data_IF_730309863579
#
_entry.id   IF_730309863579
#
_cell.length_a   1.000
_cell.length_b   1.000
_cell.length_c   1.000
_cell.angle_alpha   90.00
_cell.angle_beta   90.00
_cell.angle_gamma   90.00
#
_symmetry.space_group_name_H-M   'P 1'
#
loop_
_entity.id
_entity.type
_entity.pdbx_description
1 polymer ?
#
# COMPACT_ATOMS: atom_id res chain seq x y z
N UNK A 1 -12.81 -44.34 -41.51
CA UNK A 1 -14.52 -43.96 -41.30
C UNK A 1 -14.69 -43.02 -40.62
N UNK A 2 -14.90 -42.06 -40.82
CA UNK A 2 -15.94 -40.50 -40.50
C UNK A 2 -14.82 -39.23 -40.94
N UNK A 3 -15.24 -39.17 -41.62
CA UNK A 3 -16.14 -38.04 -42.24
C UNK A 3 -16.50 -36.89 -41.48
N UNK A 4 -16.62 -35.47 -42.22
CA UNK A 4 -17.61 -34.59 -42.06
C UNK A 4 -16.21 -33.29 -41.70
N UNK A 5 -15.73 -32.19 -42.47
CA UNK A 5 -17.06 -31.22 -43.33
C UNK A 5 -17.17 -30.08 -42.44
N UNK A 6 -16.62 -28.98 -42.41
CA UNK A 6 -17.78 -27.67 -42.67
C UNK A 6 -17.40 -26.29 -43.02
N UNK A 7 -17.69 -26.11 -44.25
CA UNK A 7 -17.37 -24.66 -45.21
C UNK A 7 -18.28 -23.68 -44.35
N UNK A 8 -17.99 -22.85 -44.08
CA UNK A 8 -18.28 -20.97 -44.57
C UNK A 8 -17.70 -19.89 -44.74
N UNK A 9 -17.42 -19.75 -46.39
CA UNK A 9 -17.16 -18.70 -46.93
C UNK A 9 -17.88 -17.56 -46.20
N UNK A 10 -17.38 -16.32 -46.25
CA UNK A 10 -17.74 -14.65 -47.04
C UNK A 10 -16.97 -13.40 -46.42
N UNK A 11 -16.58 -12.93 -47.48
CA UNK A 11 -16.61 -11.58 -48.37
C UNK A 11 -16.20 -10.88 -47.48
N UNK A 12 -14.87 -10.26 -47.82
CA UNK A 12 -14.56 -8.41 -47.77
C UNK A 12 -14.58 -7.67 -48.98
N UNK A 13 -15.85 -7.29 -49.37
CA UNK A 13 -15.86 -5.84 -50.31
C UNK A 13 -14.57 -5.10 -50.22
N UNK A 14 -14.46 -4.61 -51.20
CA UNK A 14 -13.80 -3.98 -51.63
C UNK A 14 -14.78 -2.26 -51.92
N UNK A 15 -14.70 -0.74 -52.44
CA UNK A 15 -14.70 0.22 -52.89
C UNK A 15 -15.42 1.17 -52.23
N UNK A 16 -15.38 2.56 -52.21
CA UNK A 16 -14.76 3.14 -52.71
C UNK A 16 -14.55 4.95 -52.31
N UNK A 17 -13.75 6.05 -52.70
CA UNK A 17 -13.85 7.48 -52.90
C UNK A 17 -15.25 8.21 -51.93
N UNK A 18 -14.91 9.19 -51.69
CA UNK A 18 -15.42 10.60 -52.05
C UNK A 18 -14.79 11.87 -50.84
N UNK A 19 -13.78 12.35 -51.51
CA UNK A 19 -14.28 14.02 -51.72
C UNK A 19 -15.08 15.17 -50.46
N UNK A 20 -14.85 15.69 -49.71
CA UNK A 20 -15.15 17.22 -49.46
C UNK A 20 -14.74 18.29 -49.77
N UNK A 21 -14.92 19.61 -49.86
CA UNK A 21 -14.50 20.79 -51.04
C UNK A 21 -14.37 21.44 -49.68
N UNK A 22 -13.21 22.66 -49.82
CA UNK A 22 -12.78 23.85 -49.99
C UNK A 22 -13.53 24.52 -48.34
N UNK A 23 -12.06 25.44 -47.70
CA UNK A 23 -12.45 26.76 -47.69
C UNK A 23 -11.07 27.46 -47.27
N UNK A 24 -10.46 28.17 -48.31
CA UNK A 24 -9.14 29.21 -47.91
C UNK A 24 -9.81 30.16 -46.49
N UNK A 25 -9.36 30.70 -45.90
CA UNK A 25 -9.53 31.70 -45.48
C UNK A 25 -8.48 32.38 -44.30
N UNK A 26 -7.89 33.27 -44.95
CA UNK A 26 -6.65 34.13 -43.96
C UNK A 26 -7.20 35.19 -42.44
N UNK A 27 -6.39 35.51 -41.76
CA UNK A 27 -6.87 35.24 -40.30
C UNK A 27 -7.18 36.61 -40.08
N UNK A 28 -7.50 36.79 -38.45
CA UNK A 28 -7.90 37.40 -37.70
C UNK A 28 -7.10 37.75 -36.31
N UNK A 29 -6.01 38.23 -35.98
CA UNK A 29 -5.47 38.78 -34.74
C UNK A 29 -6.94 39.16 -33.56
N UNK A 30 -6.44 38.52 -32.33
CA UNK A 30 -7.42 38.46 -31.81
C UNK A 30 -6.41 38.99 -30.57
N UNK A 31 -6.24 40.63 -29.84
CA UNK A 31 -5.45 41.20 -28.79
C UNK A 31 -5.55 40.69 -27.61
N UNK A 32 -4.85 40.04 -26.94
CA UNK A 32 -4.55 39.40 -25.50
C UNK A 32 -5.40 39.99 -24.53
N UNK A 33 -6.14 39.45 -23.96
CA UNK A 33 -6.65 40.12 -22.42
C UNK A 33 -6.84 38.55 -22.03
N UNK A 34 -5.09 38.38 -21.09
CA UNK A 34 -5.03 36.98 -20.23
C UNK A 34 -5.17 37.68 -18.58
N UNK A 35 -6.92 36.98 -18.97
CA UNK A 35 -7.32 37.32 -17.71
C UNK A 35 -6.90 35.93 -16.24
N UNK A 36 -5.98 36.12 -16.04
CA UNK A 36 -4.94 35.34 -15.26
C UNK A 36 -6.08 34.85 -14.33
N UNK A 37 -6.80 33.99 -14.35
CA UNK A 37 -7.77 33.28 -13.52
C UNK A 37 -6.65 32.27 -12.89
N UNK A 38 -6.41 32.41 -11.35
CA UNK A 38 -5.35 31.32 -10.78
C UNK A 38 -5.64 29.92 -11.18
N UNK A 39 -4.76 29.22 -12.06
CA UNK A 39 -4.75 28.08 -12.58
C UNK A 39 -4.51 27.38 -10.55
N UNK A 40 -5.79 26.85 -10.01
CA UNK A 40 -5.54 25.98 -8.88
C UNK A 40 -5.02 24.64 -9.88
N UNK A 41 -4.13 24.05 -9.43
CA UNK A 41 -3.38 23.16 -10.06
C UNK A 41 -4.37 22.25 -9.96
N UNK A 42 -4.55 21.64 -10.67
CA UNK A 42 -5.37 20.69 -11.22
C UNK A 42 -4.78 19.03 -10.47
N UNK A 43 -4.85 18.71 -9.33
CA UNK A 43 -4.41 17.69 -8.67
C UNK A 43 -4.70 16.40 -9.32
N UNK A 44 -3.47 15.81 -9.87
CA UNK A 44 -4.12 14.61 -10.58
C UNK A 44 -4.24 13.56 -9.47
N UNK A 45 -5.08 12.99 -9.52
CA UNK A 45 -5.64 12.03 -8.10
C UNK A 45 -4.17 11.00 -8.09
N UNK A 46 -3.11 10.86 -8.82
CA UNK A 46 -2.17 9.57 -9.07
C UNK A 46 -1.31 10.01 -8.41
N UNK A 47 -0.42 11.04 -8.28
CA UNK A 47 0.77 11.31 -7.24
C UNK A 47 0.93 11.29 -5.66
N UNK A 48 0.33 9.64 -5.87
CA UNK A 48 0.67 9.51 -4.28
C UNK A 48 2.28 8.90 -4.05
N UNK A 49 2.78 9.91 -3.23
CA UNK A 49 4.41 9.78 -3.00
C UNK A 49 4.65 8.84 -2.09
N UNK A 50 5.34 7.74 -2.09
CA UNK A 50 5.87 6.88 -0.88
C UNK A 50 6.48 7.66 0.33
N UNK A 51 6.82 9.32 0.52
CA UNK A 51 6.93 9.96 1.54
C UNK A 51 5.67 10.41 2.24
N UNK A 52 4.87 10.36 2.06
CA UNK A 52 3.73 10.74 2.50
C UNK A 52 2.94 10.23 3.90
N UNK A 53 2.84 10.75 4.87
CA UNK A 53 2.84 10.53 6.21
C UNK A 53 1.23 11.08 6.62
N UNK A 54 0.78 10.09 6.62
CA UNK A 54 -1.06 10.79 7.68
C UNK A 54 -1.17 10.19 8.66
N UNK A 55 -1.28 11.58 9.73
CA UNK A 55 -1.82 11.51 11.10
C UNK A 55 -2.90 10.66 11.08
N UNK A 56 -3.17 9.98 12.72
CA UNK A 56 -4.63 9.50 12.96
C UNK A 56 -5.81 10.30 12.69
N UNK A 57 -5.62 11.81 12.15
CA UNK A 57 -7.03 12.88 12.33
C UNK A 57 -6.86 12.71 10.23
N UNK A 58 -5.79 12.57 9.41
CA UNK A 58 -6.20 12.43 8.36
C UNK A 58 -6.15 10.63 7.97
N UNK A 59 -6.80 9.69 8.78
CA UNK A 59 -6.95 8.64 8.15
C UNK A 59 -7.85 8.40 6.93
N UNK A 60 -8.86 9.35 6.72
CA UNK A 60 -9.67 9.07 5.80
C UNK A 60 -8.99 9.67 4.51
N UNK A 61 -8.30 10.34 3.82
CA UNK A 61 -7.37 10.44 3.65
C UNK A 61 -6.06 9.21 2.36
N UNK A 62 -6.28 8.35 3.19
CA UNK A 62 -5.58 7.07 3.04
C UNK A 62 -5.65 6.81 1.96
N UNK A 63 -4.72 6.48 1.08
CA UNK A 63 -4.61 5.70 -0.43
C UNK A 63 -5.32 4.46 -0.13
N UNK A 64 -6.05 3.71 -1.28
CA UNK A 64 -6.01 2.52 -0.77
C UNK A 64 -4.69 1.64 -1.13
N UNK A 65 -4.86 0.23 -0.97
CA UNK A 65 -3.61 -0.66 -1.26
C UNK A 65 -3.84 -0.78 -2.64
N UNK A 66 -2.63 -1.18 -3.34
CA UNK A 66 -2.91 -1.21 -4.94
C UNK A 66 -1.76 -2.01 -5.17
N UNK A 67 -1.82 -2.41 -6.44
CA UNK A 67 -0.71 -2.86 -7.09
C UNK A 67 -0.04 -2.09 -8.16
N UNK A 68 1.68 -1.85 -8.30
CA UNK A 68 2.11 -0.74 -8.77
C UNK A 68 3.43 -1.58 -9.74
N UNK A 69 3.10 -2.25 -10.67
CA UNK A 69 3.85 -3.49 -11.50
C UNK A 69 4.02 -4.55 -10.75
N UNK A 70 5.03 -5.36 -10.08
CA UNK A 70 5.09 -6.42 -9.41
C UNK A 70 4.99 -5.81 -7.50
N UNK A 71 4.86 -4.91 -7.47
CA UNK A 71 5.22 -3.99 -6.11
C UNK A 71 3.75 -3.86 -5.84
N UNK A 72 3.40 -4.59 -4.46
CA UNK A 72 2.16 -3.77 -3.87
C UNK A 72 2.52 -2.44 -2.80
N UNK A 73 1.94 -1.42 -3.13
CA UNK A 73 2.09 -0.33 -2.22
C UNK A 73 0.63 -0.56 -1.61
N UNK A 74 1.46 -0.56 0.20
CA UNK A 74 0.37 -1.05 1.16
C UNK A 74 0.80 0.47 1.95
N UNK A 75 -0.55 1.02 2.53
CA UNK A 75 -0.34 2.11 3.23
C UNK A 75 -0.68 1.19 4.57
N UNK A 76 0.44 1.40 5.70
CA UNK A 76 0.55 0.54 6.90
C UNK A 76 0.37 1.48 7.95
N UNK A 77 0.20 1.71 9.59
CA UNK A 77 0.49 1.58 10.66
C UNK A 77 2.03 1.37 11.17
N UNK A 78 3.42 1.67 11.13
CA UNK A 78 4.31 1.14 10.96
C UNK A 78 4.84 1.32 12.84
N UNK A 79 5.64 0.20 13.03
CA UNK A 79 5.63 -0.13 14.62
C UNK A 79 7.46 -0.30 14.13
N UNK A 80 8.65 0.41 14.93
CA UNK A 80 9.96 -0.17 14.53
C UNK A 80 10.03 -0.83 15.53
N UNK A 81 10.73 -1.72 15.37
CA UNK A 81 11.51 -3.20 15.92
C UNK A 81 13.00 -2.52 16.53
N UNK A 82 12.53 -2.48 17.68
CA UNK A 82 13.95 -2.02 18.65
C UNK A 82 14.64 -3.38 19.00
N UNK A 83 14.10 -3.80 19.71
CA UNK A 83 15.01 -5.49 19.55
C UNK A 83 14.46 -6.40 19.36
N UNK A 84 15.46 -7.45 19.33
CA UNK A 84 15.14 -8.70 18.40
C UNK A 84 15.78 -9.81 19.53
N UNK A 85 15.24 -10.57 20.37
CA UNK A 85 16.17 -11.13 20.74
C UNK A 85 15.78 -13.01 20.53
N UNK A 86 17.05 -14.01 20.31
CA UNK A 86 17.03 -15.20 19.56
C UNK A 86 16.70 -16.09 21.14
N UNK A 87 15.28 -16.28 21.40
CA UNK A 87 14.82 -17.18 22.75
C UNK A 87 15.54 -18.73 22.75
N UNK A 88 15.36 -19.23 21.81
CA UNK A 88 15.48 -20.62 21.43
C UNK A 88 15.57 -20.91 20.01
N UNK A 89 16.49 -21.91 20.04
CA UNK A 89 16.54 -23.05 18.30
C UNK A 89 16.14 -24.02 19.29
N UNK A 90 15.07 -24.75 18.46
CA UNK A 90 15.09 -26.42 18.82
C UNK A 90 15.74 -27.00 17.46
N UNK A 91 16.47 -27.94 18.35
CA UNK A 91 17.97 -28.95 17.27
C UNK A 91 16.99 -29.84 16.59
N UNK A 92 15.64 -30.42 16.94
CA UNK A 92 15.34 -31.33 16.25
C UNK A 92 14.49 -30.98 14.90
N UNK A 93 13.77 -29.15 15.30
CA UNK A 93 13.20 -29.06 13.38
C UNK A 93 14.53 -27.49 13.22
N UNK A 94 14.61 -27.26 12.12
CA UNK A 94 15.05 -25.82 11.86
C UNK A 94 13.41 -25.00 12.34
N UNK A 95 13.69 -24.43 13.51
CA UNK A 95 12.69 -23.30 14.34
C UNK A 95 13.34 -22.42 15.04
N UNK A 96 13.55 -21.18 15.08
CA UNK A 96 13.99 -20.33 15.66
C UNK A 96 12.70 -19.26 16.45
N UNK A 97 12.79 -19.25 17.68
CA UNK A 97 11.82 -18.35 18.50
C UNK A 97 12.71 -17.35 18.79
N UNK A 98 11.72 -16.32 18.57
CA UNK A 98 12.62 -14.73 18.65
C UNK A 98 11.73 -14.09 19.74
N UNK A 99 11.90 -13.29 20.78
CA UNK A 99 11.15 -12.35 21.11
C UNK A 99 11.43 -10.80 20.77
N UNK A 100 10.41 -10.72 20.43
CA UNK A 100 10.48 -9.58 19.91
C UNK A 100 9.76 -7.74 20.23
N UNK A 101 10.37 -6.77 20.29
CA UNK A 101 9.99 -5.46 20.70
C UNK A 101 10.12 -4.10 19.60
N UNK A 102 9.10 -3.24 19.61
CA UNK A 102 8.45 -2.51 18.96
C UNK A 102 7.67 -1.55 19.78
N UNK A 103 7.86 -0.44 18.86
CA UNK A 103 7.34 1.18 19.63
C UNK A 103 6.07 0.92 19.25
N UNK A 104 5.17 1.11 20.32
CA UNK A 104 3.87 1.16 20.44
C UNK A 104 3.00 -0.02 20.62
N UNK A 105 3.67 -0.89 20.26
CA UNK A 105 3.36 -2.83 20.09
C UNK A 105 3.74 -3.25 21.82
N UNK A 106 3.07 -4.45 22.21
CA UNK A 106 3.53 -4.83 23.59
C UNK A 106 4.42 -5.98 23.24
N UNK A 107 5.40 -6.14 23.95
CA UNK A 107 6.43 -7.36 23.39
C UNK A 107 5.76 -8.38 22.82
N UNK A 108 6.17 -9.53 21.74
CA UNK A 108 5.57 -10.49 21.12
C UNK A 108 6.83 -11.57 21.15
N UNK A 109 6.51 -12.97 20.68
CA UNK A 109 7.29 -13.82 19.68
C UNK A 109 6.82 -14.93 18.69
N UNK A 110 7.84 -14.85 18.31
CA UNK A 110 7.33 -15.55 17.08
C UNK A 110 8.17 -16.57 16.66
N UNK A 111 8.07 -17.84 15.77
CA UNK A 111 8.80 -19.15 15.59
C UNK A 111 9.08 -19.16 14.21
N UNK A 112 10.30 -18.83 13.88
CA UNK A 112 10.33 -18.89 12.39
C UNK A 112 11.18 -19.89 11.93
N UNK A 113 11.28 -20.52 10.59
CA UNK A 113 12.24 -21.26 10.38
C UNK A 113 13.65 -20.98 9.80
N UNK A 114 13.25 -19.84 9.34
CA UNK A 114 15.08 -19.50 9.29
C UNK A 114 15.28 -18.36 10.09
N UNK A 115 16.80 -18.02 10.46
CA UNK A 115 17.19 -17.09 11.27
C UNK A 115 16.94 -15.63 11.11
N UNK A 116 16.77 -15.23 11.20
CA UNK A 116 16.24 -13.52 11.52
C UNK A 116 17.45 -12.81 11.38
N UNK A 117 18.96 -12.89 12.20
CA UNK A 117 20.08 -12.30 12.20
C UNK A 117 20.56 -12.64 10.73
N UNK A 118 20.47 -13.23 9.80
CA UNK A 118 20.61 -12.70 7.89
C UNK A 118 20.16 -11.53 7.06
N UNK A 119 18.44 -11.67 7.73
CA UNK A 119 18.14 -10.72 7.47
C UNK A 119 18.54 -9.21 8.31
N UNK A 120 18.76 -9.41 9.23
CA UNK A 120 19.49 -7.95 10.25
C UNK A 120 20.75 -7.51 9.68
N UNK A 121 21.68 -8.47 9.29
CA UNK A 121 22.74 -7.88 8.71
C UNK A 121 22.90 -7.46 7.12
N UNK A 122 21.89 -8.04 6.40
CA UNK A 122 21.88 -7.74 5.24
C UNK A 122 21.12 -6.47 4.81
N UNK A 123 20.58 -5.93 5.40
CA UNK A 123 19.37 -4.37 4.54
C UNK A 123 18.83 -3.77 5.59
N UNK A 124 18.79 -4.01 6.62
CA UNK A 124 17.81 -2.56 7.52
C UNK A 124 17.40 -2.76 8.70
N UNK A 125 16.73 -1.35 9.20
CA UNK A 125 16.00 -1.50 10.12
C UNK A 125 14.35 -2.34 9.87
N UNK A 126 13.79 -3.32 10.78
CA UNK A 126 12.70 -4.35 10.76
C UNK A 126 11.96 -3.44 11.53
N UNK A 127 10.66 -3.52 10.69
CA UNK A 127 9.31 -2.75 11.05
C UNK A 127 8.32 -3.80 10.92
N UNK A 128 7.55 -3.52 12.27
CA UNK A 128 5.99 -4.30 12.13
C UNK A 128 5.04 -3.77 11.90
N UNK A 129 4.21 -3.65 10.54
CA UNK A 129 3.45 -3.32 10.51
C UNK A 129 2.13 -3.73 10.29
N UNK A 130 0.64 -2.92 10.55
CA UNK A 130 -0.74 -2.76 10.71
C UNK A 130 -1.01 -2.82 9.05
N UNK A 131 -1.11 -3.25 8.24
CA UNK A 131 -1.89 -3.10 6.63
C UNK A 131 -3.28 -2.21 7.32
N UNK A 132 -3.50 -1.01 6.28
CA UNK A 132 -4.75 -0.06 7.01
C UNK A 132 -5.36 -1.09 5.86
N UNK A 133 -6.75 -0.44 6.04
CA UNK A 133 -8.10 -1.28 5.54
C UNK A 133 -9.07 0.55 5.08
N UNK A 134 -9.79 0.38 4.04
CA UNK A 134 -10.88 1.47 4.08
C UNK A 134 -11.65 0.67 4.49
N UNK A 135 -11.82 -0.31 5.24
CA UNK A 135 -13.71 -1.02 5.85
C UNK A 135 -12.93 -0.36 7.64
N UNK A 136 -12.09 0.03 7.88
CA UNK A 136 -11.89 0.98 8.71
C UNK A 136 -13.01 2.08 9.54
N UNK A 137 -13.97 1.96 10.51
CA UNK A 137 -14.96 2.97 10.77
C UNK A 137 -13.92 4.30 10.31
N UNK A 138 -14.70 4.96 9.55
CA UNK A 138 -14.52 6.78 9.24
C UNK A 138 -13.24 7.01 7.76
N UNK A 139 -13.44 5.54 7.39
CA UNK A 139 -12.49 5.57 5.92
C UNK A 139 -13.57 6.73 5.07
N UNK A 140 -14.58 6.76 5.15
CA UNK A 140 -15.44 7.21 4.32
C UNK A 140 -16.23 8.51 4.99
N UNK A 141 -15.75 9.99 4.05
CA UNK A 141 -15.92 11.34 4.36
C UNK A 141 -16.53 11.57 5.83
N UNK A 142 -15.45 13.01 6.51
CA UNK A 142 -15.17 13.33 7.81
C UNK A 142 -15.47 13.12 9.24
N UNK A 143 -14.40 12.15 9.90
CA UNK A 143 -14.54 11.53 10.71
C UNK A 143 -14.61 12.31 12.00
N UNK A 144 -16.77 11.82 12.34
CA UNK A 144 -16.75 12.85 13.51
C UNK A 144 -16.38 11.90 14.57
N UNK A 145 -16.48 12.71 15.94
CA UNK A 145 -16.47 12.15 17.45
C UNK A 145 -16.76 10.34 17.23
N UNK A 146 -18.34 9.98 17.50
CA UNK A 146 -18.30 8.91 17.21
C UNK A 146 -17.72 7.48 15.96
N UNK A 147 -17.50 8.33 15.46
CA UNK A 147 -16.79 7.34 13.98
C UNK A 147 -15.05 7.33 14.49
N UNK A 148 -14.43 8.53 15.08
CA UNK A 148 -13.24 8.80 15.57
C UNK A 148 -12.83 7.24 16.61
N UNK A 149 -13.96 7.18 17.56
CA UNK A 149 -14.15 6.39 18.98
C UNK A 149 -14.70 4.43 18.38
N UNK A 150 -14.99 4.44 17.33
CA UNK A 150 -14.87 3.42 16.61
C UNK A 150 -13.53 2.95 15.82
N UNK A 151 -13.08 3.86 15.30
CA UNK A 151 -11.68 3.68 14.87
C UNK A 151 -10.55 3.31 16.14
N UNK A 152 -11.18 4.15 17.14
CA UNK A 152 -10.33 3.84 18.28
C UNK A 152 -9.89 2.21 19.02
N UNK A 153 -11.14 1.88 18.86
CA UNK A 153 -11.70 1.33 19.26
C UNK A 153 -11.53 -0.42 18.36
N UNK A 154 -11.28 -0.44 17.06
CA UNK A 154 -10.45 -1.31 15.93
C UNK A 154 -9.20 -0.93 16.28
N UNK A 155 -8.52 -0.31 16.32
CA UNK A 155 -7.26 -0.08 16.52
C UNK A 155 -6.47 -0.89 17.63
N UNK A 156 -7.12 -0.57 18.85
CA UNK A 156 -6.85 -1.10 20.00
C UNK A 156 -6.97 -2.42 20.19
N UNK A 157 -7.41 -3.51 19.24
CA UNK A 157 -7.41 -4.81 19.39
C UNK A 157 -6.74 -5.29 18.50
N UNK A 158 -6.06 -6.60 18.58
CA UNK A 158 -5.18 -7.32 18.40
C UNK A 158 -5.04 -7.35 16.43
N UNK A 159 -3.88 -7.43 16.48
CA UNK A 159 -3.89 -7.77 14.54
C UNK A 159 -3.08 -8.25 14.00
N UNK A 160 -3.40 -8.47 12.40
CA UNK A 160 -2.68 -9.89 12.37
C UNK A 160 -1.62 -8.81 11.38
N UNK A 161 0.14 -8.77 11.98
CA UNK A 161 0.80 -7.93 11.89
C UNK A 161 1.50 -8.73 10.29
N UNK A 162 2.56 -7.37 9.67
CA UNK A 162 3.75 -8.18 8.71
C UNK A 162 4.71 -7.75 9.44
N UNK A 163 5.51 -8.43 9.02
CA UNK A 163 7.14 -8.25 9.50
C UNK A 163 7.90 -7.76 7.89
N UNK A 164 8.77 -6.96 8.15
CA UNK A 164 8.78 -6.55 6.76
C UNK A 164 10.29 -6.15 7.16
N UNK A 165 11.21 -6.12 6.29
CA UNK A 165 12.58 -5.80 6.30
C UNK A 165 12.67 -4.48 5.34
N UNK A 166 13.63 -3.40 5.74
CA UNK A 166 13.93 -2.17 4.82
C UNK A 166 14.74 -3.03 3.44
N UNK A 167 14.74 -2.45 2.20
CA UNK A 167 15.67 -2.96 1.14
C UNK A 167 16.15 -1.07 0.59
N UNK A 168 17.49 -1.30 -0.24
CA UNK A 168 17.54 -0.34 -1.05
C UNK A 168 16.69 0.54 -2.04
N UNK A 169 16.44 1.62 -1.79
CA UNK A 169 15.54 2.54 -2.76
C UNK A 169 14.01 2.58 -1.92
N UNK A 170 13.59 2.50 -0.70
CA UNK A 170 13.05 2.57 0.47
C UNK A 170 11.17 1.37 -0.40
N UNK A 171 12.39 0.53 -0.69
CA UNK A 171 11.90 -0.74 -0.79
C UNK A 171 11.37 -1.77 0.33
N UNK A 172 10.39 -2.87 0.37
CA UNK A 172 10.63 -3.27 1.92
C UNK A 172 9.70 -5.16 1.69
N UNK A 173 10.75 -5.98 1.87
CA UNK A 173 10.69 -7.50 1.54
C UNK A 173 9.90 -7.89 2.91
N UNK A 174 8.96 -8.79 3.02
CA UNK A 174 7.98 -9.17 3.49
C UNK A 174 8.81 -10.31 4.39
N UNK A 175 8.75 -10.57 5.46
CA UNK A 175 9.65 -11.53 6.07
C UNK A 175 8.41 -12.34 6.76
N UNK A 176 8.68 -13.88 6.89
CA UNK A 176 7.89 -14.54 7.43
C UNK A 176 6.17 -14.52 6.54
N UNK A 177 6.37 -14.55 5.19
CA UNK A 177 5.27 -14.52 4.72
C UNK A 177 3.88 -15.42 5.05
N UNK A 178 4.50 -16.84 5.04
CA UNK A 178 3.38 -18.27 5.65
C UNK A 178 3.05 -17.96 7.18
N UNK A 179 3.84 -17.11 7.57
CA UNK A 179 3.54 -17.34 9.38
C UNK A 179 2.43 -16.50 10.01
N UNK A 180 1.45 -16.25 10.45
CA UNK A 180 0.59 -15.28 11.05
C UNK A 180 1.30 -15.20 12.06
N UNK A 181 1.59 -13.20 12.64
CA UNK A 181 2.10 -12.96 13.47
C UNK A 181 0.61 -11.93 14.29
N UNK A 182 0.51 -11.73 15.22
CA UNK A 182 -0.31 -10.94 16.03
C UNK A 182 0.50 -9.87 16.76
N UNK A 183 0.45 -9.06 16.66
CA UNK A 183 0.73 -8.24 17.70
C UNK A 183 -0.64 -7.16 18.12
N UNK A 184 -0.28 -6.45 18.97
CA UNK A 184 -1.38 -5.84 20.09
C UNK A 184 -0.99 -4.37 20.74
N UNK A 185 -1.19 -3.38 20.59
CA UNK A 185 -0.95 -1.84 21.02
C UNK A 185 -0.89 -2.18 22.44
N UNK A 186 0.41 -0.91 22.66
CA UNK A 186 0.18 -0.94 24.31
C UNK A 186 -0.68 0.10 24.72
N UNK A 187 -1.41 0.60 24.34
CA UNK A 187 -2.27 1.97 24.76
C UNK A 187 -3.17 2.64 23.90
N UNK A 188 -4.25 3.76 24.19
CA UNK A 188 -4.68 4.38 23.39
C UNK A 188 -3.99 5.73 23.16
N UNK A 189 -3.13 5.87 23.57
CA UNK A 189 -2.34 6.89 23.34
C UNK A 189 -0.76 6.85 22.12
N UNK A 190 -0.59 5.12 22.20
CA UNK A 190 0.36 4.66 21.42
C UNK A 190 -0.45 4.70 20.43
N UNK A 191 -2.07 4.54 19.91
CA UNK A 191 -2.35 4.79 18.90
C UNK A 191 -2.48 6.26 18.35
N UNK A 192 -3.05 7.11 19.13
CA UNK A 192 -3.25 8.52 18.93
C UNK A 192 -2.06 9.36 18.08
N UNK A 193 -0.56 9.03 18.49
CA UNK A 193 0.65 8.95 18.08
C UNK A 193 1.04 8.05 16.40
N UNK A 194 -0.27 7.25 16.57
CA UNK A 194 0.50 6.30 15.25
C UNK A 194 0.40 7.15 14.13
N UNK A 195 1.57 6.91 12.95
CA UNK A 195 0.98 7.69 11.59
C UNK A 195 1.19 6.21 10.64
N UNK A 196 0.36 6.35 9.56
CA UNK A 196 0.38 5.85 8.40
C UNK A 196 1.55 6.14 7.33
N UNK A 197 2.46 5.02 7.30
CA UNK A 197 3.47 5.38 5.66
C UNK A 197 2.86 4.80 4.86
N UNK A 198 3.07 4.89 3.76
CA UNK A 198 2.80 4.19 2.24
C UNK A 198 4.35 3.03 2.19
N UNK A 199 4.34 1.61 2.33
CA UNK A 199 5.51 1.11 1.81
C UNK A 199 5.08 0.10 0.73
N UNK A 200 6.15 0.26 -0.30
CA UNK A 200 6.50 -0.36 -0.99
C UNK A 200 7.02 -1.54 -1.06
N UNK A 201 5.98 -2.76 -1.24
CA UNK A 201 6.40 -4.31 -1.03
C UNK A 201 6.85 -5.59 -2.08
N UNK A 202 7.58 -5.68 -2.15
CA UNK A 202 8.22 -6.50 -3.26
C UNK A 202 8.05 -8.26 -2.74
#
# INVERSE_FOLDING_TARGET
>A
MSSQSTLLRRLRGSLTTSRLPQFLSRPQTSSGISRRFPTIPLHTPDSYEPRDVYDFHSLTRVPLPRFLNPRLILPCIAHCVTVVHLKGSDPSAPSYTYSIQASDVRPLEITLPNKLEDEMRSQGSLQLVRPWHSKFPGSSAELDAVTEEQLLSTLERPFNALLLSQLPHDEHRRIASSIRITAQPIDRASILKSKIRIFNIV
#
